data_IF_896444419064
#
_entry.id   IF_896444419064
#
_cell.length_a   1.000
_cell.length_b   1.000
_cell.length_c   1.000
_cell.angle_alpha   90.00
_cell.angle_beta   90.00
_cell.angle_gamma   90.00
#
_symmetry.space_group_name_H-M   'P 1'
#
loop_
_entity.id
_entity.type
_entity.pdbx_description
1 polymer ?
#
# COMPACT_ATOMS: atom_id res chain seq x y z
N UNK A 1 -9.15 -11.41 -8.65
CA UNK A 1 -9.70 -11.46 -7.49
C UNK A 1 -8.45 -10.97 -6.82
N UNK A 2 -7.26 -11.02 -6.88
CA UNK A 2 -6.14 -10.95 -5.72
C UNK A 2 -6.55 -9.06 -5.89
N UNK A 3 -6.38 -8.24 -7.03
CA UNK A 3 -6.25 -6.95 -6.86
C UNK A 3 -7.35 -6.18 -6.15
N UNK A 4 -8.82 -6.88 -6.36
CA UNK A 4 -9.99 -6.11 -5.38
C UNK A 4 -9.59 -6.41 -3.89
N UNK A 5 -9.10 -7.69 -3.69
CA UNK A 5 -8.29 -8.16 -2.00
C UNK A 5 -6.98 -7.19 -1.63
N UNK A 6 -6.38 -6.74 -2.41
CA UNK A 6 -5.36 -5.83 -2.48
C UNK A 6 -5.65 -4.09 -1.80
N UNK A 7 -6.69 -3.47 -2.99
CA UNK A 7 -7.24 -2.47 -2.91
C UNK A 7 -8.15 -2.45 -1.56
N UNK A 8 -8.82 -3.71 -0.97
CA UNK A 8 -9.49 -3.43 0.03
C UNK A 8 -8.61 -3.30 1.82
N UNK A 9 -7.49 -4.14 1.40
CA UNK A 9 -6.03 -4.32 1.97
C UNK A 9 -5.44 -2.85 2.36
N UNK A 10 -5.12 -2.26 1.02
CA UNK A 10 -4.86 -1.03 1.08
C UNK A 10 -5.58 -0.02 2.08
N UNK A 11 -7.30 -0.09 1.30
CA UNK A 11 -7.96 1.08 2.25
C UNK A 11 -7.96 0.88 3.55
N UNK A 12 -7.86 -0.46 4.06
CA UNK A 12 -8.07 -1.04 5.80
C UNK A 12 -6.64 0.14 6.11
N UNK A 13 -5.66 -0.48 5.59
CA UNK A 13 -4.23 0.13 6.13
C UNK A 13 -3.96 1.41 6.61
N UNK A 14 -4.53 2.34 5.15
CA UNK A 14 -4.59 3.64 5.09
C UNK A 14 -5.70 3.83 6.28
N UNK A 15 -6.52 3.36 6.43
CA UNK A 15 -7.53 3.91 7.25
C UNK A 15 -6.75 3.90 8.92
N UNK A 16 -6.31 2.73 9.71
CA UNK A 16 -5.85 2.72 10.29
C UNK A 16 -4.28 3.99 11.18
N UNK A 17 -4.26 4.61 9.73
CA UNK A 17 -3.09 5.80 9.70
C UNK A 17 -4.36 7.23 9.52
N UNK A 18 -5.19 7.01 9.44
CA UNK A 18 -6.42 7.51 9.28
C UNK A 18 -6.57 8.31 8.27
N UNK A 19 -6.34 7.73 7.33
CA UNK A 19 -6.73 8.15 5.63
C UNK A 19 -8.33 7.35 5.90
N UNK A 20 -9.07 8.14 4.88
CA UNK A 20 -10.36 7.09 4.75
C UNK A 20 -10.76 7.29 3.26
N UNK A 21 -9.86 6.40 2.40
CA UNK A 21 -9.93 6.45 1.00
C UNK A 21 -11.45 6.07 0.21
N UNK A 22 -12.65 6.34 1.38
CA UNK A 22 -13.68 6.18 0.64
C UNK A 22 -14.42 7.62 0.85
N UNK A 23 -13.69 8.83 1.50
CA UNK A 23 -14.19 10.22 1.30
C UNK A 23 -12.83 11.20 0.83
N UNK A 24 -11.61 10.05 0.77
CA UNK A 24 -10.75 11.08 -0.15
C UNK A 24 -10.11 10.18 -0.80
N UNK A 25 -9.96 9.44 -1.77
CA UNK A 25 -9.56 8.65 -2.86
C UNK A 25 -8.65 8.93 -3.34
N UNK A 26 -7.80 8.13 -3.43
CA UNK A 26 -6.28 7.59 -3.88
C UNK A 26 -6.58 8.02 -5.41
N UNK A 27 -5.64 8.91 -5.74
CA UNK A 27 -5.72 9.57 -6.85
C UNK A 27 -4.94 8.05 -8.05
N UNK A 28 -4.86 8.36 -9.31
CA UNK A 28 -4.65 7.28 -10.30
C UNK A 28 -2.85 7.13 -9.81
N UNK A 29 -1.82 8.14 -9.91
CA UNK A 29 -0.85 8.08 -9.80
C UNK A 29 -0.03 7.61 -7.99
N UNK A 30 -0.89 8.10 -7.14
CA UNK A 30 -0.65 7.08 -5.66
C UNK A 30 -1.31 5.57 -5.78
N UNK A 31 -2.31 5.43 -6.62
CA UNK A 31 -2.77 3.76 -6.67
C UNK A 31 -1.34 3.08 -7.59
N UNK A 32 -0.64 3.66 -8.64
CA UNK A 32 0.27 3.65 -9.22
C UNK A 32 1.44 3.32 -8.73
N UNK A 33 1.80 4.09 -7.81
CA UNK A 33 3.09 4.33 -6.68
C UNK A 33 2.89 2.95 -5.80
N UNK A 34 1.74 3.32 -5.01
CA UNK A 34 1.25 1.79 -4.20
C UNK A 34 1.42 0.70 -4.32
N UNK A 35 0.64 -0.13 -5.77
CA UNK A 35 1.17 -1.42 -6.54
C UNK A 35 2.46 -1.52 -6.65
N UNK A 36 2.95 -0.64 -7.27
CA UNK A 36 4.57 -0.91 -7.10
C UNK A 36 5.52 -0.96 -6.78
N UNK A 37 5.46 -0.23 -5.46
CA UNK A 37 5.95 -0.31 -4.07
C UNK A 37 5.21 -2.03 -3.44
N UNK A 38 4.41 -2.37 -3.67
CA UNK A 38 3.81 -3.49 -2.93
C UNK A 38 4.57 -4.90 -3.96
N UNK A 39 4.55 -4.71 -5.29
CA UNK A 39 5.18 -5.77 -6.17
C UNK A 39 6.73 -5.73 -5.92
N UNK A 40 6.84 -5.00 -5.41
CA UNK A 40 8.81 -4.74 -5.17
C UNK A 40 9.08 -5.37 -3.84
N UNK A 41 8.46 -5.03 -2.94
CA UNK A 41 8.45 -5.60 -1.76
C UNK A 41 8.04 -7.64 -1.68
N UNK A 42 7.46 -7.40 -2.49
CA UNK A 42 7.23 -8.97 -2.72
C UNK A 42 8.36 -9.82 -3.59
N UNK A 43 8.97 -9.34 -4.43
CA UNK A 43 10.09 -9.46 -4.52
C UNK A 43 11.54 -9.58 -4.05
N UNK A 44 11.20 -8.44 -2.65
CA UNK A 44 12.46 -8.65 -2.14
C UNK A 44 12.34 -9.81 -0.75
N UNK A 45 11.15 -9.86 -0.50
CA UNK A 45 10.70 -10.56 0.98
C UNK A 45 9.43 -11.45 0.33
N UNK A 46 9.39 -12.53 -0.56
CA UNK A 46 9.03 -13.74 -0.86
C UNK A 46 8.57 -14.51 0.25
N UNK A 47 9.12 -14.42 1.27
CA UNK A 47 8.46 -15.30 2.21
C UNK A 47 7.59 -14.69 3.47
N UNK A 48 7.33 -13.35 3.26
CA UNK A 48 6.63 -12.18 3.86
C UNK A 48 5.18 -12.56 3.21
N UNK A 49 4.34 -12.56 4.12
CA UNK A 49 2.91 -12.18 4.18
C UNK A 49 2.46 -10.97 3.24
N UNK A 50 1.59 -11.13 2.47
CA UNK A 50 1.08 -10.22 1.50
C UNK A 50 0.72 -8.78 2.75
N UNK A 51 -0.09 -9.14 4.10
CA UNK A 51 -0.31 -8.25 4.81
C UNK A 51 0.45 -7.12 5.49
N UNK A 52 1.94 -8.24 5.40
CA UNK A 52 3.02 -7.46 5.80
C UNK A 52 3.46 -6.56 5.59
N UNK A 53 3.93 -7.15 4.13
CA UNK A 53 4.24 -6.18 3.00
C UNK A 53 3.22 -4.93 2.62
N UNK A 54 2.00 -5.68 3.03
CA UNK A 54 1.19 -4.02 2.73
C UNK A 54 0.58 -3.36 3.81
N UNK A 55 1.26 -3.55 4.78
CA UNK A 55 1.49 -2.58 6.03
C UNK A 55 3.20 -1.70 6.01
N UNK A 56 3.81 -2.46 5.43
CA UNK A 56 5.38 -1.68 5.13
C UNK A 56 5.04 -0.86 4.14
N UNK A 57 4.42 -0.85 2.97
CA UNK A 57 4.11 -0.06 2.16
C UNK A 57 3.22 0.90 2.65
N UNK A 58 2.18 0.89 3.12
CA UNK A 58 1.78 2.32 3.32
C UNK A 58 2.16 2.55 4.72
N UNK A 59 2.95 2.01 5.63
CA UNK A 59 3.84 3.01 6.67
C UNK A 59 4.70 4.28 6.18
N UNK A 60 5.50 3.45 4.70
CA UNK A 60 6.51 4.33 4.23
C UNK A 60 5.77 5.31 3.14
N UNK A 61 4.39 4.93 2.75
CA UNK A 61 3.61 6.00 1.73
C UNK A 61 3.39 6.89 2.63
N UNK A 62 2.95 6.69 3.85
CA UNK A 62 2.49 7.68 4.97
C UNK A 62 3.27 8.33 5.73
N UNK A 63 4.43 8.02 5.45
CA UNK A 63 5.73 8.81 6.50
C UNK A 63 6.57 9.43 5.23
N UNK A 64 5.93 9.23 4.04
CA UNK A 64 6.91 9.79 2.81
C UNK A 64 8.42 9.18 2.82
N UNK A 65 8.74 7.45 3.72
CA UNK A 65 10.27 7.57 3.74
C UNK A 65 9.91 6.35 2.25
N UNK A 66 11.22 6.43 1.79
CA UNK A 66 11.12 5.78 0.35
C UNK A 66 10.25 6.42 -0.76
N UNK A 67 9.49 6.96 -0.73
CA UNK A 67 9.10 7.94 -2.08
C UNK A 67 9.78 9.05 -3.04
N UNK A 68 11.21 9.15 -2.43
CA UNK A 68 12.08 10.00 -2.80
C UNK A 68 13.61 10.30 -3.19
N UNK A 69 13.74 8.45 -2.99
CA UNK A 69 15.45 7.82 -3.07
C UNK A 69 15.33 7.57 -4.10
#
# INVERSE_FOLDING_TARGET
MEEKLIEKMLGQALRQYGRNVAIDPLSPHEKEILKLALKERRIEEPDEGLHAHIEDVIYDYVTNQGMFS
#
